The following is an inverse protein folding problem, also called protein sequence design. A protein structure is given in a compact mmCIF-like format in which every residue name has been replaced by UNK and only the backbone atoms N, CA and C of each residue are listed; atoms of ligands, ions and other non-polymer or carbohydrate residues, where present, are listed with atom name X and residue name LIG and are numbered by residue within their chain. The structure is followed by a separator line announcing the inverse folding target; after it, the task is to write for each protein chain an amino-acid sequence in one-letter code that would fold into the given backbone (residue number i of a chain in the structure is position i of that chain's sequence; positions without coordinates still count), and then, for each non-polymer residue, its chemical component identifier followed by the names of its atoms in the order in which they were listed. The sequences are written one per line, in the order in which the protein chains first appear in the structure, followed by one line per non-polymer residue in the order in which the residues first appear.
data_IF_143860648718
#
_entry.id   IF_143860648718
#
_cell.length_a   1.000
_cell.length_b   1.000
_cell.length_c   1.000
_cell.angle_alpha   90.00
_cell.angle_beta   90.00
_cell.angle_gamma   90.00
#
_symmetry.space_group_name_H-M   'P 1'
#
loop_
_entity.id
_entity.type
_entity.pdbx_description
1 polymer ?
#
# COMPACT_ATOMS: atom_id res chain seq x y z
N UNK A 1 -3.96 -33.03 -15.08
CA UNK A 1 -3.65 -32.05 -14.64
C UNK A 1 -4.70 -31.39 -13.51
N UNK A 2 -6.32 -31.34 -13.72
CA UNK A 2 -7.87 -31.20 -12.57
C UNK A 2 -7.18 -31.76 -11.32
N UNK A 3 -7.06 -33.25 -11.53
CA UNK A 3 -7.22 -34.00 -9.85
C UNK A 3 -6.26 -33.60 -9.05
N UNK A 4 -5.13 -33.25 -9.59
CA UNK A 4 -4.16 -32.41 -8.50
C UNK A 4 -4.16 -31.52 -8.18
N UNK A 5 -5.02 -30.41 -9.15
CA UNK A 5 -5.00 -29.11 -8.73
C UNK A 5 -6.63 -28.74 -7.64
N UNK A 6 -7.18 -29.93 -7.38
CA UNK A 6 -8.28 -29.52 -6.79
C UNK A 6 -7.91 -29.30 -5.47
N UNK A 7 -7.20 -30.01 -4.71
CA UNK A 7 -6.81 -30.29 -3.43
C UNK A 7 -5.19 -30.36 -2.67
N UNK A 8 -4.82 -29.64 -3.80
CA UNK A 8 -3.30 -29.46 -3.17
C UNK A 8 -3.00 -28.43 -1.79
N UNK A 9 -3.90 -27.61 -2.07
CA UNK A 9 -4.11 -27.13 -0.89
C UNK A 9 -4.05 -27.90 0.49
N UNK A 10 -4.93 -28.70 0.26
CA UNK A 10 -4.41 -29.74 1.80
C UNK A 10 -3.43 -30.15 1.83
N UNK A 11 -2.64 -30.80 0.50
CA UNK A 11 -1.77 -31.57 0.73
C UNK A 11 -0.54 -30.47 0.83
N UNK A 12 -0.46 -29.16 1.06
CA UNK A 12 0.75 -28.07 1.55
C UNK A 12 0.89 -28.24 2.74
N UNK A 13 -0.16 -28.84 3.45
CA UNK A 13 -0.09 -28.68 4.62
C UNK A 13 0.66 -30.09 5.42
N UNK A 14 0.90 -30.86 4.80
CA UNK A 14 1.24 -31.95 5.16
C UNK A 14 1.88 -32.87 3.82
N UNK A 15 3.10 -32.44 3.23
CA UNK A 15 3.46 -32.70 2.01
C UNK A 15 3.97 -33.98 2.00
N UNK A 16 4.79 -34.03 3.25
CA UNK A 16 5.62 -35.36 3.27
C UNK A 16 4.99 -36.49 3.74
N UNK A 17 3.52 -36.66 3.82
CA UNK A 17 3.07 -37.61 4.41
C UNK A 17 2.52 -38.69 3.55
N UNK A 18 3.39 -39.87 3.77
CA UNK A 18 3.08 -41.27 3.25
C UNK A 18 2.48 -42.48 3.08
N UNK A 19 1.95 -41.51 4.49
CA UNK A 19 0.14 -42.97 5.23
C UNK A 19 -0.73 -42.00 4.94
N UNK A 20 -1.17 -41.21 5.06
CA UNK A 20 -2.21 -40.87 4.92
C UNK A 20 -2.30 -39.29 3.81
N UNK A 21 -3.65 -39.14 3.31
CA UNK A 21 -3.58 -37.90 2.39
C UNK A 21 -2.55 -36.58 3.68
N UNK A 22 -3.53 -36.64 4.72
CA UNK A 22 -2.91 -35.36 5.48
C UNK A 22 -3.34 -35.88 7.07
N UNK A 23 -2.36 -35.21 7.70
CA UNK A 23 -2.66 -35.49 9.40
C UNK A 23 -4.06 -34.38 9.83
N UNK A 24 -5.02 -35.04 10.62
CA UNK A 24 -6.31 -34.21 11.33
C UNK A 24 -5.82 -32.82 11.87
N UNK A 25 -5.30 -33.05 13.16
CA UNK A 25 -4.14 -32.24 13.52
C UNK A 25 -3.57 -31.02 12.89
N UNK A 26 -3.10 -31.25 11.52
CA UNK A 26 -2.60 -30.13 10.30
C UNK A 26 -3.72 -29.44 9.75
N UNK A 27 -4.56 -29.88 9.24
CA UNK A 27 -5.39 -29.67 8.63
C UNK A 27 -6.64 -28.80 9.43
N UNK A 28 -6.66 -28.94 10.31
CA UNK A 28 -7.67 -28.17 11.71
C UNK A 28 -6.81 -26.93 11.91
N UNK A 29 -5.51 -27.12 11.88
CA UNK A 29 -4.69 -26.13 12.52
C UNK A 29 -4.60 -24.49 11.04
N UNK A 30 -4.39 -25.26 9.92
CA UNK A 30 -3.99 -23.91 8.52
C UNK A 30 -5.79 -24.28 7.84
N UNK A 31 -6.43 -25.19 7.94
CA UNK A 31 -8.05 -24.40 7.29
C UNK A 31 -8.80 -23.99 7.88
N UNK A 32 -9.47 -22.98 7.27
CA UNK A 32 -9.77 -22.74 5.75
C UNK A 32 -9.06 -21.85 5.19
N UNK A 33 -8.41 -21.55 4.11
CA UNK A 33 -7.36 -20.71 3.83
C UNK A 33 -7.80 -19.36 3.99
N UNK A 34 -6.87 -18.61 4.82
CA UNK A 34 -7.50 -17.48 4.71
C UNK A 34 -7.87 -16.18 3.63
N UNK A 35 -6.82 -16.31 2.68
CA UNK A 35 -6.54 -15.18 1.27
C UNK A 35 -6.40 -16.35 0.13
N UNK A 36 -7.00 -16.35 -0.68
CA UNK A 36 -6.53 -17.25 -1.74
C UNK A 36 -6.54 -15.97 -2.61
N UNK A 37 -5.58 -16.12 -4.01
CA UNK A 37 -5.03 -14.97 -4.73
C UNK A 37 -5.35 -15.88 -6.04
N UNK A 38 -5.94 -15.19 -7.15
CA UNK A 38 -5.82 -16.10 -8.67
C UNK A 38 -6.38 -15.28 -9.60
N UNK A 39 -6.29 -15.96 -10.74
CA UNK A 39 -7.16 -14.23 -11.67
C UNK A 39 -8.17 -14.92 -11.89
N UNK A 40 -8.97 -14.51 -12.74
CA UNK A 40 -10.36 -14.40 -13.19
C UNK A 40 -11.09 -15.66 -13.77
N UNK A 41 -9.29 -16.07 -14.43
CA UNK A 41 -9.54 -17.48 -15.73
C UNK A 41 -9.83 -18.48 -14.84
N UNK A 42 -9.40 -18.43 -13.76
CA UNK A 42 -9.71 -19.88 -13.28
C UNK A 42 -11.44 -19.88 -12.04
N UNK A 43 -12.07 -19.24 -12.47
CA UNK A 43 -13.38 -18.50 -11.75
C UNK A 43 -14.24 -19.63 -11.90
N UNK A 44 -14.10 -20.68 -13.15
CA UNK A 44 -15.40 -21.55 -13.54
C UNK A 44 -15.15 -22.79 -13.90
N UNK A 45 -13.77 -23.29 -13.84
CA UNK A 45 -12.93 -24.11 -13.73
C UNK A 45 -12.36 -24.58 -12.12
N UNK A 46 -11.13 -23.84 -11.82
CA UNK A 46 -10.41 -24.99 -10.59
C UNK A 46 -11.31 -24.22 -9.28
N UNK A 47 -11.79 -23.11 -9.37
CA UNK A 47 -12.42 -22.83 -8.14
C UNK A 47 -13.45 -23.37 -8.14
N UNK A 48 -14.35 -23.77 -8.87
CA UNK A 48 -15.50 -24.52 -8.66
C UNK A 48 -15.22 -25.95 -8.28
N UNK A 49 -14.49 -26.80 -8.82
CA UNK A 49 -13.88 -28.35 -9.01
C UNK A 49 -12.80 -28.07 -7.43
N UNK A 50 -12.44 -26.97 -6.79
CA UNK A 50 -11.89 -27.21 -5.96
C UNK A 50 -12.60 -26.75 -4.29
N UNK A 51 -13.86 -26.24 -4.62
CA UNK A 51 -14.85 -26.44 -3.87
C UNK A 51 -15.52 -27.29 -3.70
N UNK A 52 -15.93 -28.16 -4.93
CA UNK A 52 -16.31 -29.65 -5.16
C UNK A 52 -15.78 -30.40 -4.93
N UNK A 53 -14.86 -31.07 -4.71
CA UNK A 53 -14.25 -31.62 -3.69
C UNK A 53 -13.92 -31.62 -2.18
N UNK A 54 -13.66 -30.18 -2.48
CA UNK A 54 -13.46 -30.33 -0.38
C UNK A 54 -15.30 -30.53 -0.67
N UNK A 55 -16.15 -30.26 -0.81
CA UNK A 55 -17.08 -30.65 -0.32
C UNK A 55 -17.58 -32.23 0.06
N UNK A 56 -16.89 -32.78 -0.85
CA UNK A 56 -17.16 -34.57 -0.73
C UNK A 56 -16.03 -34.63 0.36
N UNK A 57 -15.07 -34.32 -0.01
CA UNK A 57 -14.15 -34.44 1.28
C UNK A 57 -14.30 -33.91 2.69
N UNK A 58 -15.52 -33.08 3.00
CA UNK A 58 -16.11 -32.82 4.36
C UNK A 58 -17.42 -33.38 4.39
N UNK A 59 -17.96 -34.47 3.39
CA UNK A 59 -19.08 -35.33 3.67
C UNK A 59 -18.15 -36.35 4.13
N UNK A 60 -16.87 -36.98 3.61
CA UNK A 60 -16.15 -37.82 3.81
C UNK A 60 -15.12 -37.68 5.29
N UNK A 61 -15.51 -36.53 6.21
CA UNK A 61 -15.65 -36.44 7.43
C UNK A 61 -13.80 -36.04 7.21
N UNK A 62 -12.89 -35.72 6.14
CA UNK A 62 -11.79 -35.82 5.75
C UNK A 62 -11.01 -34.40 6.63
N UNK A 63 -11.94 -33.48 5.86
CA UNK A 63 -11.66 -32.13 6.40
C UNK A 63 -12.59 -31.48 7.72
N UNK A 64 -12.47 -30.04 8.40
CA UNK A 64 -12.74 -30.01 9.10
C UNK A 64 -14.14 -28.99 8.44
N UNK A 65 -14.00 -28.26 7.82
CA UNK A 65 -14.33 -26.99 7.11
C UNK A 65 -15.22 -27.32 5.97
N UNK A 66 -16.08 -26.43 5.29
CA UNK A 66 -17.27 -26.70 4.13
C UNK A 66 -16.91 -25.93 3.02
N UNK A 67 -16.14 -25.54 3.17
CA UNK A 67 -15.03 -23.93 2.05
C UNK A 67 -13.97 -24.21 2.36
N UNK A 68 -12.98 -23.76 1.20
CA UNK A 68 -11.94 -24.29 1.29
C UNK A 68 -11.34 -23.07 1.50
N UNK A 69 -11.75 -21.92 0.98
CA UNK A 69 -10.90 -20.71 1.30
C UNK A 69 -12.08 -19.46 1.69
N UNK A 70 -11.48 -19.04 2.64
CA UNK A 70 -12.21 -17.51 3.37
C UNK A 70 -12.53 -16.08 2.71
N UNK A 71 -11.27 -15.62 2.03
CA UNK A 71 -11.71 -14.85 0.75
C UNK A 71 -10.92 -14.84 -0.33
N UNK A 72 -11.55 -14.68 -1.37
CA UNK A 72 -10.84 -14.91 -2.74
C UNK A 72 -10.59 -13.52 -3.20
N UNK A 73 -9.21 -13.23 -4.13
CA UNK A 73 -9.35 -11.81 -4.43
C UNK A 73 -8.59 -12.16 -6.20
N UNK A 74 -9.19 -11.82 -6.99
CA UNK A 74 -9.23 -12.03 -8.48
C UNK A 74 -8.00 -10.90 -9.00
N UNK A 75 -6.78 -11.08 -9.36
CA UNK A 75 -5.92 -10.06 -10.07
C UNK A 75 -5.91 -9.72 -10.98
N UNK A 76 -5.95 -8.29 -11.64
CA UNK A 76 -6.42 -8.11 -12.92
C UNK A 76 -4.86 -8.73 -14.05
N UNK A 77 -5.29 -9.33 -15.57
CA UNK A 77 -4.33 -9.72 -15.85
C UNK A 77 -3.31 -8.67 -16.61
N UNK A 78 -2.07 -8.79 -16.89
CA UNK A 78 -1.21 -7.72 -17.00
C UNK A 78 -0.82 -8.37 -18.52
N UNK A 79 -1.48 -7.39 -18.72
CA UNK A 79 -1.24 -7.27 -21.29
C UNK A 79 0.06 -7.10 -21.53
N UNK A 80 0.42 -7.05 -22.35
CA UNK A 80 1.87 -6.86 -23.40
C UNK A 80 1.74 -5.04 -23.28
N UNK A 81 2.88 -4.71 -23.62
CA UNK A 81 2.95 -3.28 -23.98
C UNK A 81 1.86 -2.84 -25.52
N UNK A 82 1.37 -3.79 -25.91
CA UNK A 82 0.18 -3.43 -27.27
C UNK A 82 -0.75 -4.20 -27.04
N UNK A 83 -1.37 -3.64 -25.17
CA UNK A 83 -2.37 -3.91 -24.86
C UNK A 83 -3.19 -5.52 -24.94
N UNK A 84 -2.35 -6.43 -25.75
CA UNK A 84 -3.18 -7.62 -26.06
C UNK A 84 -2.32 -8.63 -24.48
N UNK A 85 -3.05 -9.67 -24.64
CA UNK A 85 -2.43 -11.29 -23.96
C UNK A 85 -1.29 -11.37 -24.19
N UNK A 86 -0.36 -11.43 -23.04
CA UNK A 86 1.13 -12.11 -23.07
C UNK A 86 1.12 -13.23 -23.83
N UNK A 87 2.05 -14.01 -24.56
CA UNK A 87 1.89 -15.23 -25.19
C UNK A 87 3.25 -15.52 -26.33
N UNK A 88 3.95 -16.35 -26.08
CA UNK A 88 5.26 -16.98 -26.89
C UNK A 88 5.06 -16.75 -28.49
N UNK A 89 3.50 -16.90 -29.10
CA UNK A 89 3.35 -17.34 -30.38
C UNK A 89 3.05 -15.56 -30.86
N UNK A 90 2.88 -14.92 -29.79
CA UNK A 90 2.61 -13.48 -30.71
C UNK A 90 4.00 -12.54 -29.64
N UNK A 91 4.79 -13.62 -29.44
CA UNK A 91 6.63 -12.43 -29.64
C UNK A 91 6.63 -11.19 -28.20
N UNK A 92 5.32 -11.02 -27.77
CA UNK A 92 5.20 -9.88 -26.95
C UNK A 92 5.38 -10.22 -25.54
N UNK A 93 6.07 -11.44 -24.95
CA UNK A 93 6.13 -11.58 -23.47
C UNK A 93 7.15 -10.82 -23.36
N UNK A 94 7.25 -10.29 -22.05
CA UNK A 94 7.99 -9.65 -20.76
C UNK A 94 9.13 -10.65 -20.77
N UNK A 95 9.71 -10.82 -20.85
CA UNK A 95 10.82 -12.26 -19.58
C UNK A 95 11.03 -11.39 -17.95
N UNK A 96 10.05 -11.97 -17.33
CA UNK A 96 10.95 -11.29 -15.59
C UNK A 96 12.24 -11.24 -15.34
N UNK A 97 13.35 -12.96 -15.71
CA UNK A 97 14.52 -12.64 -15.68
C UNK A 97 15.15 -11.21 -16.08
N UNK A 98 15.19 -11.05 -17.71
CA UNK A 98 15.82 -10.08 -18.56
C UNK A 98 15.37 -8.61 -17.21
N UNK A 99 14.29 -8.25 -17.07
CA UNK A 99 13.72 -7.46 -16.07
C UNK A 99 14.98 -7.42 -14.72
N UNK A 100 15.03 -8.55 -14.27
CA UNK A 100 15.58 -8.63 -12.75
C UNK A 100 16.75 -8.44 -12.94
N UNK A 101 17.74 -9.00 -14.26
CA UNK A 101 18.93 -8.83 -14.51
C UNK A 101 19.49 -7.23 -14.90
N UNK A 102 18.07 -6.35 -15.47
CA UNK A 102 18.50 -5.23 -15.30
C UNK A 102 18.44 -4.24 -14.49
N UNK A 103 17.19 -4.31 -13.83
CA UNK A 103 16.73 -3.45 -12.33
C UNK A 103 16.78 -4.18 -10.91
N UNK A 104 16.72 -5.50 -10.83
CA UNK A 104 16.30 -6.04 -9.40
C UNK A 104 15.15 -6.18 -9.47
N UNK A 105 14.80 -7.55 -8.52
CA UNK A 105 14.00 -8.37 -8.49
C UNK A 105 12.81 -7.37 -7.70
N UNK A 106 13.36 -6.32 -6.58
CA UNK A 106 12.34 -5.16 -5.52
C UNK A 106 12.12 -4.39 -6.46
N UNK A 107 13.02 -3.73 -7.64
CA UNK A 107 11.97 -3.11 -8.83
C UNK A 107 10.95 -3.49 -9.64
N UNK A 108 11.49 -4.73 -9.88
CA UNK A 108 9.69 -5.49 -10.79
C UNK A 108 8.73 -5.78 -9.41
N UNK A 109 9.08 -6.56 -8.53
CA UNK A 109 7.87 -6.53 -7.38
C UNK A 109 7.38 -5.00 -7.28
N UNK A 110 8.28 -4.30 -6.63
CA UNK A 110 7.37 -2.86 -6.86
C UNK A 110 6.39 -1.89 -7.81
N UNK A 111 6.42 -2.78 -8.86
CA UNK A 111 6.10 -2.16 -10.47
C UNK A 111 5.07 -2.64 -10.60
N UNK A 112 5.13 -4.40 -10.01
CA UNK A 112 3.67 -4.83 -10.51
C UNK A 112 2.54 -4.62 -9.65
N UNK A 113 2.98 -4.19 -8.24
CA UNK A 113 2.33 -3.89 -7.27
C UNK A 113 2.14 -2.36 -7.09
N UNK A 114 2.60 -1.42 -8.08
CA UNK A 114 2.35 -0.37 -7.97
C UNK A 114 1.54 0.25 -9.49
N UNK A 115 1.67 -0.29 -10.52
CA UNK A 115 1.03 -0.24 -11.65
C UNK A 115 -0.75 0.23 -11.28
N UNK A 116 -0.94 -0.25 -10.79
CA UNK A 116 -2.73 0.73 -9.95
C UNK A 116 -3.39 -0.72 -9.26
N UNK A 117 -4.58 -0.74 -8.73
CA UNK A 117 -5.46 -1.39 -7.78
C UNK A 117 -4.90 -2.85 -8.46
N UNK A 118 -5.04 -4.00 -7.72
CA UNK A 118 -4.72 -5.39 -7.78
C UNK A 118 -5.71 -5.84 -8.80
N UNK A 119 -6.68 -5.84 -8.75
CA UNK A 119 -7.87 -6.30 -10.04
C UNK A 119 -8.03 -5.79 -10.82
N UNK A 120 -7.12 -4.91 -10.92
CA UNK A 120 -7.43 -3.98 -12.46
C UNK A 120 -6.25 -4.90 -13.39
N UNK A 121 -7.03 -4.81 -15.27
CA UNK A 121 -5.97 -5.22 -15.92
C UNK A 121 -5.31 -3.99 -16.54
N UNK A 122 -3.94 -4.21 -17.02
CA UNK A 122 -2.98 -3.15 -16.67
C UNK A 122 -2.64 -3.73 -17.77
N UNK A 123 -1.75 -2.68 -18.93
CA UNK A 123 -0.60 -3.09 -19.63
C UNK A 123 0.45 -2.71 -19.21
N UNK A 124 1.46 -3.55 -19.59
CA UNK A 124 2.80 -3.38 -19.05
C UNK A 124 3.84 -2.30 -19.72
N UNK A 125 4.32 -1.20 -18.93
CA UNK A 125 5.21 -0.72 -19.63
C UNK A 125 6.10 -0.87 -18.85
N UNK A 126 7.44 -0.84 -19.62
CA UNK A 126 8.76 -0.80 -19.25
C UNK A 126 9.81 -0.17 -18.91
N UNK A 127 8.86 1.59 -18.96
CA UNK A 127 9.60 2.79 -18.80
C UNK A 127 9.19 3.02 -16.83
N UNK A 128 7.74 2.47 -16.80
CA UNK A 128 7.63 2.64 -15.23
C UNK A 128 8.37 2.11 -14.17
N UNK A 129 8.96 0.81 -14.54
CA UNK A 129 10.33 0.59 -13.52
C UNK A 129 11.27 1.40 -13.38
N UNK A 130 11.48 2.41 -14.23
CA UNK A 130 12.33 3.49 -13.37
C UNK A 130 12.15 4.12 -12.33
N UNK A 131 10.58 4.45 -12.15
CA UNK A 131 10.03 4.76 -11.12
C UNK A 131 10.41 4.36 -9.75
N UNK A 132 9.94 2.98 -10.28
CA UNK A 132 10.26 2.15 -8.47
C UNK A 132 11.58 1.74 -8.65
N UNK A 133 12.15 1.49 -9.66
CA UNK A 133 13.67 1.48 -8.99
C UNK A 133 14.36 2.58 -8.43
N UNK A 134 14.40 3.85 -9.15
CA UNK A 134 14.73 5.06 -7.98
C UNK A 134 14.19 5.65 -7.08
N UNK A 135 12.50 4.29 -6.68
CA UNK A 135 12.30 5.16 -5.37
C UNK A 135 13.08 3.79 -4.41
N UNK A 136 13.34 2.32 -4.79
CA UNK A 136 13.89 1.85 -3.81
C UNK A 136 15.47 2.67 -3.76
N UNK A 137 16.09 3.28 -4.66
CA UNK A 137 17.66 3.75 -4.95
C UNK A 137 17.29 4.99 -3.84
N UNK A 138 15.87 5.38 -3.71
CA UNK A 138 15.87 6.80 -2.69
C UNK A 138 15.91 6.62 -1.31
N UNK A 139 14.98 4.87 -0.94
CA UNK A 139 15.27 4.41 0.41
C UNK A 139 16.32 4.57 0.91
N UNK A 140 17.39 3.71 -0.34
CA UNK A 140 18.68 3.22 0.18
C UNK A 140 19.35 4.67 0.18
N UNK A 141 19.46 5.80 0.01
CA UNK A 141 20.25 6.86 0.16
C UNK A 141 19.86 7.61 1.12
N UNK A 142 18.58 7.52 1.81
CA UNK A 142 17.97 8.35 2.53
C UNK A 142 18.49 7.91 3.84
N UNK A 143 18.46 6.15 3.84
CA UNK A 143 18.84 5.29 5.37
C UNK A 143 20.31 4.89 4.91
N UNK A 144 21.27 4.95 4.68
CA UNK A 144 22.43 4.99 4.34
C UNK A 144 22.95 6.07 3.98
N UNK A 145 24.68 5.80 4.06
CA UNK A 145 25.79 7.13 3.83
C UNK A 145 26.36 6.77 2.28
N UNK A 146 27.29 7.68 2.06
CA UNK A 146 27.98 7.15 1.45
C UNK A 146 29.09 6.25 1.52
N UNK A 147 29.04 5.68 2.77
CA UNK A 147 29.82 4.78 2.53
C UNK A 147 29.09 2.90 3.17
N UNK A 148 27.97 3.40 3.23
CA UNK A 148 26.79 2.51 3.09
C UNK A 148 26.59 2.38 4.72
N UNK A 149 26.91 3.28 5.13
CA UNK A 149 26.65 3.03 7.38
C UNK A 149 25.48 3.67 7.38
N UNK A 150 24.79 3.26 8.45
CA UNK A 150 23.45 4.33 8.53
C UNK A 150 23.49 4.96 8.93
N UNK A 151 22.71 5.98 8.12
CA UNK A 151 23.29 7.24 7.97
C UNK A 151 22.21 8.32 9.39
N UNK A 152 21.14 7.69 9.61
CA UNK A 152 20.20 8.19 10.77
C UNK A 152 20.10 7.14 12.17
N UNK A 153 21.31 7.39 13.24
CA UNK A 153 21.30 6.90 14.59
C UNK A 153 20.99 7.73 15.61
N UNK A 154 20.96 8.85 15.31
CA UNK A 154 20.62 9.75 16.48
C UNK A 154 20.04 11.09 16.24
N UNK A 155 18.90 11.23 16.61
CA UNK A 155 17.82 12.72 16.78
C UNK A 155 16.49 11.96 17.29
N UNK A 156 15.54 13.64 17.16
CA UNK A 156 14.38 13.59 17.37
C UNK A 156 13.75 14.03 16.19
N UNK A 157 12.90 13.26 15.47
CA UNK A 157 12.35 14.07 14.53
C UNK A 157 11.14 15.24 14.82
N UNK A 158 11.02 15.81 13.83
CA UNK A 158 9.89 17.16 14.19
C UNK A 158 8.37 16.34 14.25
N UNK A 159 7.49 17.15 15.46
CA UNK A 159 6.34 16.54 15.60
C UNK A 159 5.57 16.14 14.16
N UNK A 160 5.89 17.02 13.45
CA UNK A 160 5.16 17.22 11.85
C UNK A 160 5.39 15.68 11.29
N UNK A 161 6.61 15.45 10.95
CA UNK A 161 7.00 14.06 10.85
C UNK A 161 6.31 12.98 11.32
N UNK A 162 6.68 13.39 12.62
CA UNK A 162 6.12 11.90 13.82
C UNK A 162 5.27 11.41 13.33
N UNK A 163 3.88 12.66 13.46
CA UNK A 163 2.21 12.64 12.84
C UNK A 163 2.38 11.57 11.71
N UNK A 164 2.99 12.51 10.68
CA UNK A 164 3.20 11.86 9.27
C UNK A 164 3.29 9.97 9.11
N UNK A 165 4.35 10.01 10.06
CA UNK A 165 4.98 8.49 10.25
C UNK A 165 3.85 7.68 10.67
N UNK A 166 3.38 7.91 11.65
CA UNK A 166 2.13 6.83 12.39
C UNK A 166 0.61 7.04 11.66
N UNK A 167 0.37 8.16 10.59
CA UNK A 167 -0.45 8.21 9.62
C UNK A 167 -0.06 6.67 8.63
N UNK A 168 1.47 6.82 8.22
CA UNK A 168 1.79 6.66 7.31
C UNK A 168 2.00 4.99 7.62
N UNK A 169 2.17 4.92 8.46
CA UNK A 169 2.01 3.30 9.40
C UNK A 169 0.96 2.79 9.36
N UNK A 170 -0.18 3.38 9.47
CA UNK A 170 -1.77 3.06 9.70
C UNK A 170 -2.17 2.82 8.38
N UNK A 171 -2.20 3.43 7.65
CA UNK A 171 -2.38 3.98 6.19
C UNK A 171 -1.52 2.56 5.29
N UNK A 172 -0.57 2.36 5.14
CA UNK A 172 0.17 1.23 4.79
C UNK A 172 -0.17 -0.13 5.40
N UNK A 173 -0.69 -0.36 6.44
CA UNK A 173 -1.32 -1.39 7.17
C UNK A 173 -2.65 -1.83 6.69
N UNK A 174 -3.25 -0.59 6.59
CA UNK A 174 -4.76 -0.79 5.91
C UNK A 174 -4.49 -1.40 4.87
N UNK A 175 -3.91 -0.31 3.76
CA UNK A 175 -4.08 -0.36 2.55
C UNK A 175 -3.42 -2.27 2.25
N UNK A 176 -2.23 -2.71 2.87
CA UNK A 176 -2.13 -3.89 2.63
C UNK A 176 -2.69 -5.01 2.88
N UNK A 177 -2.84 -5.17 4.10
CA UNK A 177 -4.15 -6.24 4.18
C UNK A 177 -5.68 -6.12 3.67
N UNK A 178 -5.59 -5.03 2.84
CA UNK A 178 -6.92 -4.90 2.00
C UNK A 178 -6.36 -4.74 0.41
N UNK A 179 -5.16 -5.44 0.19
CA UNK A 179 -4.10 -5.27 -0.90
C UNK A 179 -4.65 -4.32 -1.97
N UNK A 180 -4.36 -3.42 -0.92
CA UNK A 180 -4.05 -1.82 -2.09
C UNK A 180 -2.64 -1.53 -2.02
N UNK A 181 -1.84 -2.17 -2.64
CA UNK A 181 -0.40 -2.40 -2.78
C UNK A 181 -0.20 -0.68 -3.24
N UNK A 182 -0.76 -0.47 -4.22
CA UNK A 182 -1.18 0.77 -5.25
C UNK A 182 -1.01 2.07 -4.40
N UNK A 183 -1.38 1.93 -3.48
CA UNK A 183 -2.07 3.28 -2.24
C UNK A 183 -0.85 3.56 -1.57
N UNK A 184 -0.37 1.90 -0.84
CA UNK A 184 0.08 1.54 0.33
C UNK A 184 1.98 2.25 -0.08
N UNK A 185 2.52 2.17 -1.74
CA UNK A 185 4.02 2.66 -2.09
C UNK A 185 3.78 3.72 -2.29
N UNK A 186 2.38 4.38 -3.17
CA UNK A 186 1.86 5.88 -2.71
C UNK A 186 2.47 6.64 -1.86
N UNK A 187 1.94 5.80 -0.34
CA UNK A 187 1.92 6.49 0.83
C UNK A 187 3.46 6.76 1.44
N UNK A 188 4.59 5.17 1.04
CA UNK A 188 5.52 4.63 1.22
C UNK A 188 6.36 5.90 0.76
N UNK A 189 6.27 6.39 -0.57
CA UNK A 189 6.97 7.30 -1.43
C UNK A 189 7.06 8.59 -0.61
N UNK A 190 5.77 8.86 -0.69
CA UNK A 190 5.14 10.50 0.12
C UNK A 190 6.26 10.35 1.57
N UNK A 191 5.67 9.51 2.56
CA UNK A 191 6.35 8.90 3.72
C UNK A 191 8.72 9.55 3.40
N UNK A 192 8.58 8.76 2.46
CA UNK A 192 10.31 9.02 1.90
C UNK A 192 10.28 10.89 1.57
N UNK A 193 9.43 10.69 0.69
CA UNK A 193 9.80 12.37 0.74
C UNK A 193 9.99 13.65 1.62
N UNK A 194 9.15 13.32 2.33
CA UNK A 194 8.81 14.16 3.63
C UNK A 194 10.27 13.26 4.85
N UNK A 195 10.89 12.72 5.05
CA UNK A 195 11.62 11.73 5.72
C UNK A 195 13.03 13.26 4.92
N UNK A 196 13.20 12.85 3.48
CA UNK A 196 14.81 13.62 3.03
C UNK A 196 14.19 15.07 3.27
N UNK A 197 13.36 15.67 3.71
CA UNK A 197 13.01 17.50 4.63
C UNK A 197 13.69 17.27 5.96
N UNK A 198 13.52 16.42 6.65
CA UNK A 198 13.71 16.20 8.29
C UNK A 198 15.57 16.71 8.41
N UNK A 199 15.95 17.46 9.32
CA UNK A 199 17.44 17.37 9.20
C UNK A 199 17.99 16.37 9.89
N UNK A 200 17.16 15.06 10.63
CA UNK A 200 18.18 14.00 10.79
C UNK A 200 16.69 12.81 11.28
N UNK A 201 16.65 11.92 10.91
CA UNK A 201 15.66 10.88 11.38
C UNK A 201 16.64 10.14 12.99
N UNK A 202 15.56 9.64 13.57
CA UNK A 202 15.50 8.88 14.74
C UNK A 202 15.81 7.37 14.33
N UNK A 203 16.61 6.79 14.74
CA UNK A 203 16.52 5.31 14.30
C UNK A 203 14.85 4.93 14.37
N UNK A 204 14.58 4.68 15.65
CA UNK A 204 13.01 4.28 15.23
C UNK A 204 12.41 4.54 14.13
N UNK A 205 12.80 5.44 13.75
CA UNK A 205 11.75 6.50 12.93
C UNK A 205 11.88 5.45 11.16
N UNK A 206 13.52 5.45 11.38
CA UNK A 206 14.14 4.88 10.10
C UNK A 206 13.65 3.20 10.06
N UNK A 207 13.66 2.65 11.41
CA UNK A 207 13.59 1.23 11.12
C UNK A 207 11.94 0.87 10.37
N UNK A 208 11.50 2.31 11.49
CA UNK A 208 9.68 1.76 10.82
C UNK A 208 9.88 1.94 9.08
N UNK A 209 10.41 2.52 8.34
CA UNK A 209 10.67 3.22 7.45
C UNK A 209 11.47 1.64 6.54
N UNK A 210 12.09 0.74 6.60
CA UNK A 210 12.38 -0.47 6.41
C UNK A 210 11.57 -1.31 6.75
N UNK A 211 11.09 -1.45 7.89
CA UNK A 211 10.07 -2.25 8.04
C UNK A 211 8.51 -2.42 6.98
N UNK A 212 8.10 -1.01 6.82
CA UNK A 212 7.08 -0.58 6.00
C UNK A 212 7.39 -0.88 4.36
N UNK A 213 8.66 -0.81 4.13
CA UNK A 213 9.41 -1.34 2.53
C UNK A 213 9.62 -2.59 2.48
N UNK A 214 9.65 -3.67 3.43
CA UNK A 214 9.93 -4.94 3.34
C UNK A 214 9.06 -6.09 2.63
N UNK A 215 8.19 -5.65 3.13
CA UNK A 215 7.05 -7.06 1.76
C UNK A 215 7.10 -6.05 0.27
N UNK A 216 7.54 -5.14 0.18
CA UNK A 216 7.65 -4.55 -1.02
C UNK A 216 8.58 -5.13 -1.87
N UNK A 217 9.74 -4.86 -1.32
CA UNK A 217 11.27 -4.39 -1.54
C UNK A 217 12.48 -5.29 -0.62
N UNK A 218 11.98 -6.45 -0.12
CA UNK A 218 12.81 -7.57 0.76
C UNK A 218 13.96 -7.32 0.38
N UNK A 219 15.06 -7.63 -0.44
CA UNK A 219 16.27 -7.96 -0.51
C UNK A 219 17.03 -6.53 -0.08
N UNK A 220 16.41 -5.45 -0.24
CA UNK A 220 16.92 -4.17 0.02
C UNK A 220 16.87 -3.70 1.21
N UNK A 221 15.55 -3.93 2.03
CA UNK A 221 15.47 -4.10 3.07
C UNK A 221 16.33 -4.85 4.31
N UNK A 222 16.37 -6.23 4.01
CA UNK A 222 17.12 -6.69 4.83
C UNK A 222 18.70 -6.57 4.66
N UNK A 223 19.10 -6.07 3.22
CA UNK A 223 20.49 -5.12 3.50
C UNK A 223 20.55 -3.93 4.42
N UNK A 224 19.51 -2.69 4.37
CA UNK A 224 19.65 -2.09 5.00
C UNK A 224 19.61 -2.14 6.53
N UNK A 225 18.70 -2.89 6.90
CA UNK A 225 18.45 -3.65 8.04
C UNK A 225 19.99 -4.35 8.65
N UNK A 226 20.56 -4.93 8.17
CA UNK A 226 22.25 -5.20 8.21
C UNK A 226 22.99 -4.19 8.21
N UNK A 227 22.55 -3.11 7.96
CA UNK A 227 23.79 -2.35 7.78
C UNK A 227 23.38 -1.16 8.96
N UNK A 228 22.11 -1.28 9.70
CA UNK A 228 21.72 -0.80 11.27
C UNK A 228 22.16 -1.63 12.36
N UNK A 229 22.96 -2.45 11.66
CA UNK A 229 23.89 -2.89 12.85
C UNK A 229 22.94 -4.79 13.19
N UNK A 230 21.81 -5.33 12.78
CA UNK A 230 20.99 -5.95 13.27
C UNK A 230 21.17 -7.64 12.41
N UNK A 231 21.60 -8.01 13.06
CA UNK A 231 22.21 -9.91 13.25
C UNK A 231 21.41 -10.75 12.44
N UNK A 232 19.72 -10.48 12.97
CA UNK A 232 18.42 -11.02 12.93
C UNK A 232 17.97 -10.91 11.47
N UNK A 233 16.92 -11.81 10.48
CA UNK A 233 16.46 -11.52 9.51
C UNK A 233 15.35 -10.89 10.09
N UNK A 234 14.66 -9.29 9.22
CA UNK A 234 13.95 -8.73 9.47
C UNK A 234 12.49 -9.52 9.17
N UNK A 235 12.30 -10.82 8.29
CA UNK A 235 10.93 -11.65 8.42
C UNK A 235 10.59 -11.74 10.01
N UNK A 236 11.24 -11.28 10.41
CA UNK A 236 10.85 -12.07 12.19
C UNK A 236 10.64 -10.62 12.78
N UNK A 237 10.87 -9.75 12.12
CA UNK A 237 10.40 -8.42 13.52
C UNK A 237 9.26 -8.30 14.03
N UNK A 238 8.46 -7.50 14.30
CA UNK A 238 6.79 -7.00 14.82
C UNK A 238 7.34 -6.04 13.85
N UNK A 239 5.67 -6.14 13.26
CA UNK A 239 5.91 -4.65 12.09
C UNK A 239 5.23 -3.56 12.80
N UNK A 240 5.68 -2.54 12.22
CA UNK A 240 5.60 -1.40 12.86
C UNK A 240 4.15 -0.89 13.32
N UNK A 241 4.30 -0.29 15.06
CA UNK A 241 3.36 -0.16 15.22
C UNK A 241 2.72 1.49 15.51
N UNK A 242 1.25 2.02 15.40
CA UNK A 242 1.13 3.39 14.91
C UNK A 242 0.47 4.53 16.56
N UNK A 243 0.58 5.18 16.89
CA UNK A 243 -0.21 5.73 17.75
C UNK A 243 -1.47 6.26 17.37
N UNK A 244 -2.64 6.20 17.56
CA UNK A 244 -3.90 6.54 16.98
C UNK A 244 -4.33 7.77 16.76
N UNK A 245 -3.75 8.27 17.92
CA UNK A 245 -3.81 9.84 18.69
C UNK A 245 -3.20 10.74 17.34
N UNK A 246 -1.85 10.42 17.09
CA UNK A 246 -0.98 11.30 16.04
C UNK A 246 -1.82 10.68 14.47
N UNK A 247 -2.37 9.75 14.43
CA UNK A 247 -3.25 9.53 13.09
C UNK A 247 -4.43 10.55 12.72
N UNK A 248 -5.09 11.66 13.85
CA UNK A 248 -6.11 12.19 13.68
C UNK A 248 -4.99 13.86 13.82
N UNK A 249 -5.38 14.35 12.27
CA UNK A 249 -5.36 15.53 12.43
C UNK A 249 -6.30 16.43 12.79
N UNK A 250 -5.53 17.60 13.94
CA UNK A 250 -6.26 18.75 14.93
C UNK A 250 -6.64 19.66 14.40
N UNK A 251 -6.44 19.83 12.72
CA UNK A 251 -6.42 21.00 11.92
C UNK A 251 -6.66 20.71 10.31
N UNK A 252 -6.96 21.41 9.58
CA UNK A 252 -7.82 21.01 8.51
C UNK A 252 -7.35 22.36 7.53
N UNK A 253 -6.87 22.36 6.01
CA UNK A 253 -6.57 23.15 5.05
C UNK A 253 -7.94 23.44 4.63
N UNK A 254 -8.50 24.35 4.52
CA UNK A 254 -9.87 24.96 3.78
C UNK A 254 -9.52 25.48 2.71
N UNK A 255 -9.77 25.13 1.39
CA UNK A 255 -9.26 26.10 0.38
C UNK A 255 -10.51 26.98 0.26
N UNK A 256 -10.44 28.44 -0.10
CA UNK A 256 -11.23 29.33 -0.07
C UNK A 256 -11.25 29.90 -1.06
N UNK A 257 -12.31 30.45 -2.17
CA UNK A 257 -13.12 30.16 -2.88
C UNK A 257 -13.75 31.49 -2.60
N UNK A 258 -13.51 32.79 -4.16
CA UNK A 258 -14.52 33.68 -4.50
C UNK A 258 -15.52 33.36 -5.87
N UNK A 259 -16.74 33.15 -6.25
CA UNK A 259 -17.35 33.10 -7.23
C UNK A 259 -16.75 31.52 -8.02
N UNK A 260 -16.25 30.46 -7.44
CA UNK A 260 -15.45 29.28 -7.90
C UNK A 260 -14.08 29.12 -8.36
N UNK A 261 -13.69 30.06 -7.96
CA UNK A 261 -12.40 30.30 -8.48
C UNK A 261 -11.05 30.53 -7.12
N UNK A 262 -10.09 29.85 -6.79
CA UNK A 262 -9.19 29.65 -5.72
C UNK A 262 -8.50 31.09 -5.17
N UNK A 263 -8.40 31.44 -3.87
CA UNK A 263 -8.56 32.82 -3.51
C UNK A 263 -7.36 32.29 -2.31
N UNK A 264 -7.14 31.43 -1.65
CA UNK A 264 -6.06 31.32 -0.25
C UNK A 264 -6.74 29.71 -0.15
N UNK A 265 -5.80 29.23 0.87
CA UNK A 265 -6.14 27.94 2.00
C UNK A 265 -5.90 28.78 3.35
N UNK A 266 -6.78 28.08 4.00
CA UNK A 266 -6.30 28.36 5.80
C UNK A 266 -6.61 26.83 5.95
N UNK A 267 -5.19 27.06 7.26
CA UNK A 267 -5.23 25.75 8.28
C UNK A 267 -6.45 26.44 9.57
N UNK A 268 -6.92 25.73 9.57
CA UNK A 268 -8.32 25.77 11.25
C UNK A 268 -8.81 24.58 11.68
N UNK A 269 -8.45 24.72 13.04
CA UNK A 269 -8.86 23.42 14.09
C UNK A 269 -10.19 22.87 13.35
N UNK A 270 -9.70 21.44 13.39
CA UNK A 270 -10.78 20.52 12.65
C UNK A 270 -12.22 20.89 12.86
N UNK A 271 -12.42 21.31 14.29
CA UNK A 271 -13.56 21.75 15.56
C UNK A 271 -14.05 22.83 15.28
N UNK A 272 -13.90 23.58 14.31
CA UNK A 272 -13.79 24.92 14.83
C UNK A 272 -15.44 25.33 14.09
N UNK A 273 -15.90 26.02 14.49
CA UNK A 273 -17.52 26.26 14.34
C UNK A 273 -17.59 26.75 12.95
N UNK A 274 -18.54 26.63 12.18
CA UNK A 274 -18.73 26.66 10.58
C UNK A 274 -18.67 28.39 10.65
N UNK A 275 -19.28 29.18 11.68
CA UNK A 275 -19.50 31.06 11.58
C UNK A 275 -18.15 31.64 11.97
N UNK A 276 -17.26 30.72 12.67
CA UNK A 276 -15.64 31.30 12.81
C UNK A 276 -15.16 30.74 12.23
N UNK A 277 -15.26 29.80 10.98
CA UNK A 277 -14.52 29.14 9.83
C UNK A 277 -15.05 30.11 8.75
N UNK A 278 -16.30 30.96 8.76
CA UNK A 278 -16.44 31.75 7.46
C UNK A 278 -15.82 32.97 8.30
N UNK A 279 -15.87 33.63 8.80
CA UNK A 279 -15.21 35.10 9.65
C UNK A 279 -13.66 34.88 9.27
N UNK A 280 -12.75 33.84 9.74
CA UNK A 280 -11.96 33.43 8.93
C UNK A 280 -11.55 33.93 7.71
N UNK A 281 -12.05 32.99 6.98
CA UNK A 281 -11.95 32.83 5.29
C UNK A 281 -12.12 34.27 4.89
N UNK A 282 -13.47 34.65 5.66
CA UNK A 282 -13.34 36.76 4.85
C UNK A 282 -12.64 37.47 5.48
N UNK A 283 -11.58 37.42 6.69
CA UNK A 283 -10.99 38.12 7.37
C UNK A 283 -9.19 37.81 5.78
N UNK A 284 -9.11 36.73 5.02
CA UNK A 284 -7.62 36.41 4.15
C UNK A 284 -7.92 37.59 3.19
N UNK A 285 -6.57 38.57 3.35
CA UNK A 285 -6.86 39.39 2.43
C UNK A 285 -6.62 39.18 0.95
N UNK A 286 -6.36 38.00 0.43
CA UNK A 286 -6.54 37.83 -0.54
C UNK A 286 -7.98 37.16 -1.01
N UNK A 287 -8.70 37.32 -0.31
CA UNK A 287 -10.14 36.82 -0.39
C UNK A 287 -11.20 37.77 -0.09
N UNK A 288 -11.06 39.25 0.71
CA UNK A 288 -11.52 40.67 1.36
C UNK A 288 -11.67 41.23 0.05
N UNK A 289 -10.69 41.98 -0.60
CA UNK A 289 -10.34 42.34 -1.87
C UNK A 289 -11.39 42.47 -2.76
N UNK A 290 -11.50 40.82 -2.99
CA UNK A 290 -12.92 40.48 -3.95
C UNK A 290 -14.09 40.76 -3.84
N UNK A 291 -14.53 41.55 -2.16
CA UNK A 291 -15.61 41.78 -2.17
C UNK A 291 -15.98 43.27 -2.31
N UNK A 292 -15.18 44.01 -2.44
CA UNK A 292 -15.03 45.30 -3.49
C UNK A 292 -16.34 46.45 -2.18
N UNK A 293 -16.11 46.14 -1.04
CA UNK A 293 -17.11 46.94 -0.07
C UNK A 293 -18.18 46.10 0.07
N UNK A 294 -18.53 45.10 -0.84
CA UNK A 294 -19.63 44.38 -0.40
C UNK A 294 -19.89 43.31 -0.47
N UNK A 295 -21.18 42.96 0.76
CA UNK A 295 -21.78 41.50 1.36
C UNK A 295 -21.88 40.46 0.51
N UNK A 296 -21.07 39.08 0.63
CA UNK A 296 -21.25 37.96 -0.63
C UNK A 296 -23.15 37.69 -0.15
N UNK A 297 -23.79 37.22 -1.87
CA UNK A 297 -24.83 37.05 -2.23
C UNK A 297 -25.57 35.66 -1.27
N UNK A 298 -23.92 34.56 -0.97
CA UNK A 298 -24.30 33.52 -0.99
C UNK A 298 -22.85 32.93 -0.09
N UNK A 299 -22.56 32.46 1.29
CA UNK A 299 -21.50 31.81 2.12
C UNK A 299 -22.15 29.98 1.81
N UNK A 300 -21.16 29.39 0.98
CA UNK A 300 -21.00 27.94 1.34
C UNK A 300 -19.63 27.37 1.74
N UNK A 301 -20.04 26.80 2.69
CA UNK A 301 -19.48 25.91 3.68
C UNK A 301 -19.65 24.14 3.47
N UNK A 302 -18.57 23.87 2.90
CA UNK A 302 -18.58 22.17 2.61
C UNK A 302 -17.54 21.94 4.31
N UNK A 303 -18.00 21.34 5.20
CA UNK A 303 -17.40 21.23 6.47
C UNK A 303 -15.37 20.41 5.99
N UNK A 304 -14.66 21.03 6.48
CA UNK A 304 -13.40 20.79 6.31
C UNK A 304 -12.69 20.79 5.21
N UNK A 305 -13.64 21.31 4.00
CA UNK A 305 -12.86 20.76 2.58
C UNK A 305 -12.97 22.57 1.97
N UNK A 306 -13.82 22.92 1.67
CA UNK A 306 -13.84 24.44 0.99
C UNK A 306 -15.16 25.18 1.91
N UNK A 307 -14.57 26.77 2.03
CA UNK A 307 -15.59 28.22 1.77
C UNK A 307 -15.34 28.64 0.43
N UNK A 308 -17.21 28.74 -0.15
CA UNK A 308 -17.23 29.66 -1.75
C UNK A 308 -17.81 30.55 -1.14
N UNK A 309 -17.63 32.21 -1.77
CA UNK A 309 -17.98 32.64 -1.76
C UNK A 309 -18.57 33.49 -2.82
N UNK A 310 -19.95 34.02 -3.30
CA UNK A 310 -20.92 33.76 -4.27
C UNK A 310 -20.75 35.97 -4.12
N UNK A 311 -20.30 36.55 -4.28
CA UNK A 311 -20.16 37.88 -4.59
C UNK A 311 -20.68 38.41 -6.40
N UNK A 312 -21.50 39.55 -5.90
CA UNK A 312 -22.16 40.20 -7.75
C UNK A 312 -21.57 41.59 -7.71
#
# INVERSE_FOLDING_TARGET
QWAGSCWYYLRFIDPLNNHEAWAKDKEKYWMPVDLYVGGVEHAVLHLLYARFWHKVLFDCGLVSTNEPFKKLVNQGMILGENGEKMSKSRGNVVNPDDVIVQWGADALRLYEMFMGPLEAVKPWKTDGLVGTHRFVSRVWRLLLDGEGKAAHTGAVVSEAFDKLLHKAIKKVTEDTEAMRFNTAISTMMELTNAAYKEPALSRQAAEAIILLVSPYAPHAAEEIWSRYGHTETLAYEPWPSFDEKKTIDDTVTISIQVNGKLRGTLDLPKDMDKNAVIAAAKALEAVSKHFEGKEPVKEIYVPGKIVNFVVK
#
